data_IF_873013305923
#
_entry.id   IF_873013305923
#
_cell.length_a   1.000
_cell.length_b   1.000
_cell.length_c   1.000
_cell.angle_alpha   90.00
_cell.angle_beta   90.00
_cell.angle_gamma   90.00
#
_symmetry.space_group_name_H-M   'P 1'
#
loop_
_entity.id
_entity.type
_entity.pdbx_description
1 polymer ?
#
# COMPACT_ATOMS: atom_id res chain seq x y z
N UNK A 1 -3.22 -7.29 -5.13
CA UNK A 1 -2.51 -6.20 -5.46
C UNK A 1 -2.50 -6.06 -6.97
N UNK A 2 -2.92 -6.41 -7.32
CA UNK A 2 -3.11 -5.42 -8.88
C UNK A 2 -4.19 -4.62 -8.94
N UNK A 3 -5.40 -4.72 -8.49
CA UNK A 3 -6.85 -3.92 -8.09
C UNK A 3 -6.25 -2.70 -7.75
N UNK A 4 -5.10 -2.57 -6.51
CA UNK A 4 -5.16 -1.26 -5.99
C UNK A 4 -4.21 -0.12 -7.00
N UNK A 5 -3.03 -1.16 -7.64
CA UNK A 5 -2.33 -0.53 -8.63
C UNK A 5 -2.66 -0.02 -9.63
N UNK A 6 -3.78 -1.01 -10.77
CA UNK A 6 -4.68 -0.14 -11.10
C UNK A 6 -5.49 0.32 -10.84
N UNK A 7 -6.20 0.80 -9.77
CA UNK A 7 -7.30 1.61 -9.62
C UNK A 7 -6.32 3.18 -8.68
N UNK A 8 -5.48 3.07 -8.65
CA UNK A 8 -4.62 4.59 -8.32
C UNK A 8 -3.64 4.48 -7.48
N UNK A 9 -3.56 3.16 -6.98
CA UNK A 9 -2.09 3.14 -6.04
C UNK A 9 -0.91 3.53 -6.71
N UNK A 10 0.33 3.64 -6.07
CA UNK A 10 1.57 4.24 -6.64
C UNK A 10 2.29 2.72 -6.17
N UNK A 11 2.31 1.93 -7.42
CA UNK A 11 3.02 0.32 -7.18
C UNK A 11 4.83 0.53 -7.81
N UNK A 12 5.08 1.83 -7.88
CA UNK A 12 6.47 1.57 -8.69
C UNK A 12 7.56 1.24 -7.46
N UNK A 13 7.20 1.35 -6.32
CA UNK A 13 8.32 1.40 -5.22
C UNK A 13 7.95 0.13 -4.90
N UNK A 14 7.40 -1.03 -4.68
CA UNK A 14 7.21 -1.96 -4.93
C UNK A 14 7.57 -3.01 -5.65
N UNK A 15 8.17 -2.65 -7.36
CA UNK A 15 8.35 -3.27 -7.96
C UNK A 15 9.93 -3.91 -8.02
N UNK A 16 10.45 -4.83 -9.12
CA UNK A 16 11.66 -4.72 -8.65
C UNK A 16 12.51 -4.26 -8.85
N UNK A 17 13.38 -3.71 -8.27
CA UNK A 17 14.22 -2.40 -8.00
C UNK A 17 13.77 -1.25 -7.23
N UNK A 18 12.34 -1.13 -7.28
CA UNK A 18 11.93 -0.14 -6.19
C UNK A 18 12.25 -0.52 -4.65
N UNK A 19 12.57 0.77 -4.17
CA UNK A 19 13.02 0.92 -2.51
C UNK A 19 11.71 0.31 -1.26
N UNK A 20 10.37 -0.40 -2.22
CA UNK A 20 10.18 -0.96 -1.06
C UNK A 20 9.72 -2.49 -1.34
N UNK A 21 10.76 -2.65 -2.43
CA UNK A 21 10.58 -4.43 -3.06
C UNK A 21 11.23 -5.29 -1.97
N UNK A 22 12.08 -4.99 -0.84
CA UNK A 22 12.13 -5.89 0.07
C UNK A 22 11.34 -5.70 1.53
N UNK A 23 10.52 -6.58 2.10
CA UNK A 23 10.91 -7.97 2.24
C UNK A 23 10.02 -8.20 0.72
N UNK A 24 10.50 -9.20 -0.11
CA UNK A 24 10.19 -9.52 -1.39
C UNK A 24 8.44 -10.82 -0.44
N UNK A 25 7.80 -10.37 -0.38
CA UNK A 25 6.45 -11.15 -0.06
C UNK A 25 4.86 -10.55 -0.42
N UNK A 26 4.46 -11.30 -0.82
CA UNK A 26 3.01 -10.73 -1.00
C UNK A 26 2.16 -10.42 -0.14
N UNK A 27 2.32 -10.08 0.87
CA UNK A 27 2.07 -9.20 2.47
C UNK A 27 2.68 -7.89 2.47
N UNK A 28 4.30 -7.68 2.26
CA UNK A 28 4.27 -6.32 2.26
C UNK A 28 3.95 -5.34 1.13
N UNK A 29 4.14 -5.93 -0.28
CA UNK A 29 3.86 -5.43 -0.92
C UNK A 29 2.35 -5.55 -1.55
N UNK A 30 1.20 -5.99 -1.08
CA UNK A 30 -0.31 -5.63 -0.56
C UNK A 30 -0.05 -4.59 0.22
N UNK A 31 0.06 -4.91 1.21
CA UNK A 31 -0.23 -3.77 2.41
C UNK A 31 0.69 -2.24 2.17
N UNK A 32 1.40 -2.51 0.98
CA UNK A 32 2.09 -0.81 0.56
C UNK A 32 0.89 -0.39 -0.94
N UNK A 33 0.66 -1.19 -1.59
CA UNK A 33 -0.52 -0.89 -2.38
C UNK A 33 -1.76 -0.52 -1.56
N UNK A 34 -2.05 -1.48 -0.78
CA UNK A 34 -3.30 -0.74 -0.23
C UNK A 34 -3.59 0.63 0.70
N UNK A 35 -2.01 0.47 1.29
CA UNK A 35 -1.81 2.27 2.34
C UNK A 35 -2.41 3.39 0.82
N UNK A 36 -1.43 2.88 -0.56
CA UNK A 36 -1.42 4.12 -1.50
C UNK A 36 -3.14 3.86 -1.96
N UNK A 37 -3.92 2.87 -2.43
CA UNK A 37 -5.02 2.85 -2.85
C UNK A 37 -6.07 3.76 -1.45
N UNK A 38 -6.02 3.16 -0.09
CA UNK A 38 -7.37 3.77 0.82
C UNK A 38 -6.69 5.31 1.10
N UNK A 39 -5.39 5.84 1.28
CA UNK A 39 -5.22 7.40 0.95
C UNK A 39 -5.79 8.27 0.19
N UNK A 40 -5.58 7.77 -0.91
CA UNK A 40 -6.17 8.22 -2.02
C UNK A 40 -7.89 8.39 -2.05
N UNK A 41 -8.16 7.37 -1.45
CA UNK A 41 -10.30 7.06 -1.77
C UNK A 41 -10.66 7.30 0.13
N UNK A 42 -10.18 7.22 0.52
CA UNK A 42 -10.41 7.55 1.91
C UNK A 42 -11.27 9.17 1.57
N UNK A 43 -11.02 10.07 1.24
CA UNK A 43 -11.71 11.04 0.68
C UNK A 43 -12.87 11.05 0.59
N UNK A 44 -13.40 10.06 -0.51
CA UNK A 44 -14.36 9.93 -0.89
C UNK A 44 -15.00 8.73 -0.55
N UNK A 45 -14.95 9.09 1.13
CA UNK A 45 -15.58 7.85 1.91
C UNK A 45 -15.14 6.07 1.73
N UNK A 46 -13.98 5.98 1.07
CA UNK A 46 -13.26 4.11 0.36
C UNK A 46 -12.72 3.82 1.59
N UNK A 47 -13.47 2.35 1.79
CA UNK A 47 -13.09 1.55 3.10
C UNK A 47 -11.71 0.33 2.85
N UNK A 48 -10.67 1.05 3.74
CA UNK A 48 -9.81 -0.12 4.06
C UNK A 48 -10.12 -1.26 4.37
N UNK A 49 -11.76 -1.84 3.46
CA UNK A 49 -11.74 -3.32 3.46
C UNK A 49 -11.46 -4.18 2.61
N UNK A 50 -10.45 -4.81 2.25
CA UNK A 50 -10.24 -5.39 0.78
C UNK A 50 -10.46 -6.71 1.10
N UNK A 51 -11.99 -7.10 1.74
CA UNK A 51 -12.38 -8.55 1.64
C UNK A 51 -11.99 -8.61 3.18
N UNK A 52 -11.26 -8.21 4.04
CA UNK A 52 -11.26 -8.55 5.05
C UNK A 52 -9.54 -8.90 5.31
N UNK A 53 -8.73 -8.86 4.20
CA UNK A 53 -7.53 -9.36 4.14
C UNK A 53 -6.72 -7.74 4.30
N UNK A 54 -7.09 -6.37 4.56
CA UNK A 54 -6.41 -5.22 5.12
C UNK A 54 -6.42 -4.71 6.72
N UNK A 55 -5.96 -4.10 7.12
CA UNK A 55 -6.58 -3.42 8.18
C UNK A 55 -5.91 -1.97 8.37
N UNK A 56 -6.56 -1.41 8.97
CA UNK A 56 -5.91 0.32 9.43
C UNK A 56 -5.26 0.23 10.74
N UNK A 57 -3.81 0.17 10.26
CA UNK A 57 -2.69 0.56 11.89
C UNK A 57 -2.46 2.03 11.84
N UNK A 58 -2.42 2.08 13.30
CA UNK A 58 -1.71 3.81 13.84
C UNK A 58 -0.71 3.85 14.17
N UNK A 59 0.41 2.83 13.26
CA UNK A 59 1.85 2.94 13.41
C UNK A 59 2.17 3.12 12.09
N UNK A 60 3.24 4.07 12.08
CA UNK A 60 3.54 3.69 10.70
C UNK A 60 4.39 2.71 10.27
N UNK A 61 4.46 1.76 9.50
CA UNK A 61 5.39 0.54 8.79
C UNK A 61 6.19 0.72 7.87
N UNK A 62 6.63 2.22 7.70
CA UNK A 62 7.82 2.83 6.47
C UNK A 62 9.36 2.22 7.81
N UNK A 63 9.68 1.70 6.99
CA UNK A 63 11.61 1.15 7.33
C UNK A 63 12.39 1.35 6.60
N UNK A 64 13.61 1.90 6.48
CA UNK A 64 14.54 2.26 5.57
C UNK A 64 14.40 3.29 4.81
N UNK A 65 14.68 2.81 3.33
CA UNK A 65 14.09 3.81 1.99
C UNK A 65 12.73 3.76 1.66
N UNK A 66 12.07 2.63 2.62
CA UNK A 66 10.70 2.06 2.39
C UNK A 66 10.04 3.26 3.22
N UNK A 67 8.99 4.31 2.30
CA UNK A 67 8.47 5.58 3.32
C UNK A 67 6.27 4.50 2.28
N UNK A 68 5.74 4.36 3.39
CA UNK A 68 4.23 4.76 3.20
C UNK A 68 4.22 5.90 3.18
N UNK A 69 3.90 6.57 2.04
CA UNK A 69 3.07 7.47 1.56
C UNK A 69 1.69 8.34 2.24
N UNK A 70 1.26 9.36 2.86
CA UNK A 70 0.11 9.58 3.52
C UNK A 70 -0.14 10.91 2.91
N UNK A 71 -1.39 11.24 2.56
CA UNK A 71 -2.16 12.03 1.32
C UNK A 71 -3.61 12.61 2.05
#
# INVERSE_FOLDING_TARGET
MNYACGSGADCASIQPNGSCFMPDTLFAHASYAFNGHWQRTKVAGGTCSYGGTAMLVTVDPSYDECRFVYY
#
